data_IF_017274825363
#
_entry.id   IF_017274825363
#
_cell.length_a   1.000
_cell.length_b   1.000
_cell.length_c   1.000
_cell.angle_alpha   90.00
_cell.angle_beta   90.00
_cell.angle_gamma   90.00
#
_symmetry.space_group_name_H-M   'P 1'
#
loop_
_entity.id
_entity.type
_entity.pdbx_description
1 polymer ?
#
# COMPACT_ATOMS: atom_id res chain seq x y z
N UNK A 1 -21.32 9.77 9.30
CA UNK A 1 -20.42 10.59 8.91
C UNK A 1 -19.43 10.54 9.85
N UNK A 2 -18.60 9.95 9.46
CA UNK A 2 -17.31 10.13 10.85
C UNK A 2 -15.86 11.15 10.48
N UNK A 3 -15.61 12.15 10.85
CA UNK A 3 -14.58 12.90 10.77
C UNK A 3 -13.49 12.25 10.59
N UNK A 4 -12.49 11.80 9.64
CA UNK A 4 -11.36 11.84 9.70
C UNK A 4 -10.53 12.81 9.56
N UNK A 5 -10.17 12.88 10.78
CA UNK A 5 -9.19 14.05 11.70
C UNK A 5 -7.69 13.94 10.67
N UNK A 6 -7.74 14.12 9.61
CA UNK A 6 -6.06 13.85 8.76
C UNK A 6 -4.69 15.16 9.85
N UNK A 7 -4.15 14.33 10.42
CA UNK A 7 -2.73 14.64 11.05
C UNK A 7 -2.40 16.17 9.85
N UNK A 8 -3.15 17.20 9.91
CA UNK A 8 -1.82 18.35 10.04
C UNK A 8 -1.02 18.33 10.27
N UNK A 9 0.47 18.07 10.38
CA UNK A 9 1.12 18.34 10.76
C UNK A 9 1.17 19.97 11.03
N UNK A 10 0.99 20.37 12.15
CA UNK A 10 1.42 21.85 12.36
C UNK A 10 2.61 22.11 12.41
N UNK A 11 3.25 23.11 11.42
CA UNK A 11 4.48 23.54 11.71
C UNK A 11 4.35 24.32 13.07
N UNK A 12 5.10 23.67 13.74
CA UNK A 12 5.61 24.22 15.11
C UNK A 12 5.41 25.81 15.48
N UNK A 13 4.43 26.15 16.16
CA UNK A 13 4.16 27.66 16.27
C UNK A 13 5.80 28.09 16.68
N UNK A 14 6.42 28.95 16.38
CA UNK A 14 7.62 29.34 16.95
C UNK A 14 7.42 29.71 18.45
N UNK A 15 8.41 29.59 19.46
CA UNK A 15 7.97 30.24 20.87
C UNK A 15 7.79 31.48 20.98
N UNK A 16 6.94 32.29 21.04
CA UNK A 16 7.18 33.75 21.42
C UNK A 16 8.66 33.97 22.19
N UNK A 17 9.26 34.67 21.81
CA UNK A 17 10.39 35.44 22.31
C UNK A 17 11.99 35.20 21.94
N UNK A 18 12.12 35.18 20.62
CA UNK A 18 13.42 34.74 19.59
C UNK A 18 13.13 35.91 18.57
N UNK A 19 14.03 36.96 19.15
CA UNK A 19 14.26 37.84 18.21
C UNK A 19 14.67 37.75 16.85
N UNK A 20 13.82 38.79 16.07
CA UNK A 20 13.95 37.79 14.75
C UNK A 20 15.41 38.71 13.89
N UNK A 21 15.92 38.17 13.99
CA UNK A 21 17.59 38.59 12.73
C UNK A 21 16.76 37.92 11.67
N UNK A 22 16.54 38.58 10.64
CA UNK A 22 16.23 37.95 8.87
C UNK A 22 17.57 37.97 8.40
N UNK A 23 17.64 36.77 8.55
CA UNK A 23 18.74 35.71 8.03
C UNK A 23 17.59 35.18 6.91
N UNK A 24 18.04 36.09 5.62
CA UNK A 24 17.33 35.62 4.44
C UNK A 24 17.51 34.29 4.15
N UNK A 25 16.24 33.61 3.89
CA UNK A 25 15.99 31.79 3.85
C UNK A 25 16.52 31.76 2.37
N UNK A 26 18.19 31.29 2.13
CA UNK A 26 17.97 31.23 1.22
C UNK A 26 17.20 29.69 0.76
N UNK A 27 16.49 30.19 -0.82
CA UNK A 27 15.97 29.15 -0.86
C UNK A 27 16.13 27.68 -0.60
N UNK A 28 16.21 27.14 0.29
CA UNK A 28 17.20 25.53 0.19
C UNK A 28 15.59 24.71 -0.04
N UNK A 29 15.21 24.54 -1.45
CA UNK A 29 14.47 23.68 -1.63
C UNK A 29 14.80 22.49 -2.11
N UNK A 30 15.03 21.15 -1.62
CA UNK A 30 15.77 20.08 -1.54
C UNK A 30 14.93 19.82 -2.95
N UNK A 31 16.13 19.24 -3.89
CA UNK A 31 15.52 18.11 -5.30
C UNK A 31 14.81 17.33 -4.94
N UNK A 32 13.74 16.84 -5.93
CA UNK A 32 13.60 15.50 -5.66
C UNK A 32 13.62 15.37 -7.96
N UNK A 33 13.89 13.48 -7.53
CA UNK A 33 14.37 13.23 -9.03
C UNK A 33 14.09 12.11 -9.12
N UNK A 34 13.85 11.23 -10.16
CA UNK A 34 13.49 9.96 -10.44
C UNK A 34 14.03 9.43 -11.01
N UNK A 35 14.50 7.84 -10.67
CA UNK A 35 15.51 6.95 -11.33
C UNK A 35 14.63 5.98 -11.68
N UNK A 36 15.51 5.13 -12.63
CA UNK A 36 14.89 3.71 -12.95
C UNK A 36 16.26 2.59 -12.52
N UNK A 37 15.91 1.70 -11.68
CA UNK A 37 16.62 0.26 -11.91
C UNK A 37 16.06 -1.01 -12.26
N UNK A 38 16.51 -1.76 -13.26
CA UNK A 38 16.11 -2.83 -13.65
C UNK A 38 16.40 -4.30 -12.70
N UNK A 39 15.58 -5.16 -12.36
CA UNK A 39 15.22 -5.89 -10.98
C UNK A 39 14.55 -6.89 -12.01
N UNK A 40 14.97 -8.18 -12.41
CA UNK A 40 14.58 -9.42 -12.81
C UNK A 40 13.57 -8.94 -14.28
N UNK A 41 14.32 -7.94 -14.98
CA UNK A 41 13.99 -7.66 -16.04
C UNK A 41 12.68 -6.65 -16.34
N UNK A 42 12.31 -6.03 -15.15
CA UNK A 42 11.52 -5.35 -14.29
C UNK A 42 11.86 -3.92 -14.11
N UNK A 43 11.52 -2.75 -14.70
CA UNK A 43 11.80 -1.52 -13.87
C UNK A 43 11.23 -1.27 -12.73
N UNK A 44 11.79 -0.58 -11.84
CA UNK A 44 11.63 -0.19 -10.65
C UNK A 44 12.30 1.34 -10.29
N UNK A 45 11.35 2.35 -10.02
CA UNK A 45 11.54 3.58 -9.89
C UNK A 45 12.12 4.10 -8.35
N UNK A 46 12.77 4.78 -8.56
CA UNK A 46 13.28 5.38 -7.25
C UNK A 46 13.23 6.99 -7.09
N UNK A 47 12.91 7.38 -6.06
CA UNK A 47 12.98 8.96 -6.00
C UNK A 47 13.99 9.08 -5.21
N UNK A 48 14.76 9.96 -5.65
CA UNK A 48 15.64 11.01 -5.06
C UNK A 48 15.50 12.23 -4.34
N UNK A 49 16.17 12.31 -3.12
CA UNK A 49 15.76 13.52 -2.44
C UNK A 49 17.10 14.02 -2.24
N UNK A 50 17.91 15.22 -2.94
CA UNK A 50 19.20 15.35 -2.60
C UNK A 50 19.01 16.92 -1.90
N UNK A 51 19.89 17.02 -1.59
CA UNK A 51 20.06 18.15 -0.36
C UNK A 51 20.29 19.70 -1.11
N UNK A 52 19.59 20.64 -1.04
CA UNK A 52 19.92 22.03 -1.46
C UNK A 52 21.55 22.23 -1.49
N UNK A 53 22.23 21.77 -0.35
CA UNK A 53 23.46 22.75 0.60
C UNK A 53 24.24 21.25 1.01
N UNK A 54 25.32 21.32 0.65
CA UNK A 54 26.18 20.87 2.05
C UNK A 54 26.26 19.30 2.55
N UNK A 55 25.57 18.47 1.53
CA UNK A 55 25.38 16.76 1.96
C UNK A 55 26.51 16.60 2.04
N UNK A 56 27.71 16.53 1.82
CA UNK A 56 28.81 15.68 1.55
C UNK A 56 29.43 15.05 2.60
N UNK A 57 29.38 15.14 3.66
CA UNK A 57 29.48 14.92 5.02
C UNK A 57 28.55 13.60 5.64
N UNK A 58 27.31 13.49 5.07
CA UNK A 58 25.78 12.63 5.93
C UNK A 58 25.96 11.50 4.78
N UNK A 59 25.48 10.44 5.85
CA UNK A 59 24.91 9.18 4.59
C UNK A 59 23.94 9.38 4.38
N UNK A 60 23.42 9.04 3.11
CA UNK A 60 22.32 8.28 1.98
C UNK A 60 21.56 7.89 2.99
N UNK A 61 20.26 7.85 2.86
CA UNK A 61 19.09 7.30 3.25
C UNK A 61 18.59 6.76 2.18
N UNK A 62 18.57 4.93 2.75
CA UNK A 62 17.83 3.74 1.75
C UNK A 62 16.53 4.03 2.35
N UNK A 63 15.53 4.10 1.90
CA UNK A 63 14.00 4.39 2.57
C UNK A 63 13.08 3.52 1.98
N UNK A 64 12.26 2.31 2.40
CA UNK A 64 11.75 1.27 2.08
C UNK A 64 10.35 2.09 2.80
N UNK A 65 9.33 2.30 1.78
CA UNK A 65 8.42 2.95 1.80
C UNK A 65 7.06 1.82 2.34
N UNK A 66 6.23 1.98 3.20
CA UNK A 66 5.32 1.51 4.04
C UNK A 66 3.60 1.59 4.17
N UNK A 67 3.42 0.87 2.77
CA UNK A 67 1.49 1.16 3.17
C UNK A 67 0.93 0.03 3.18
N UNK A 68 1.40 -0.78 4.06
CA UNK A 68 0.30 -1.62 4.42
C UNK A 68 0.74 -2.88 3.01
N UNK A 69 2.05 -2.99 2.38
CA UNK A 69 2.02 -3.55 1.01
C UNK A 69 1.02 -3.37 -0.02
N UNK A 70 0.46 -2.58 0.37
CA UNK A 70 -0.29 -1.56 -0.68
C UNK A 70 0.43 -1.15 -1.43
N UNK A 71 0.94 -1.29 -2.57
CA UNK A 71 1.42 -0.76 -3.75
C UNK A 71 0.56 0.55 -4.24
N UNK A 72 -0.24 -0.21 -4.56
CA UNK A 72 -0.85 0.62 -5.74
C UNK A 72 -2.92 1.33 -5.14
N UNK A 73 -3.27 2.22 -6.42
CA UNK A 73 -4.80 2.52 -6.02
C UNK A 73 -4.33 3.94 -4.88
N UNK A 74 -5.82 4.02 -4.34
CA UNK A 74 -5.59 5.14 -3.24
C UNK A 74 -5.14 5.02 -2.34
N UNK A 75 -4.90 4.16 -1.50
CA UNK A 75 -3.67 3.51 -0.57
C UNK A 75 -2.36 4.15 -0.92
N UNK A 76 -2.06 3.48 -2.23
CA UNK A 76 -0.80 3.60 -2.82
C UNK A 76 -0.50 5.12 -2.91
N UNK A 77 -1.95 6.06 -3.55
CA UNK A 77 -1.28 7.66 -4.07
C UNK A 77 -1.78 8.66 -2.64
N UNK A 78 -2.68 8.18 -0.94
CA UNK A 78 -2.09 8.51 0.12
C UNK A 78 -0.57 8.80 0.65
N UNK A 79 -0.42 7.14 0.56
CA UNK A 79 1.07 6.83 0.40
C UNK A 79 2.22 7.96 0.19
N UNK A 80 2.00 7.86 -1.40
CA UNK A 80 2.93 9.21 -1.99
C UNK A 80 3.42 10.21 -1.48
N UNK A 81 1.96 11.10 -1.27
CA UNK A 81 2.50 12.26 -0.57
C UNK A 81 2.87 12.24 1.02
N UNK A 82 2.81 11.22 1.57
CA UNK A 82 3.41 11.18 2.83
C UNK A 82 5.22 10.66 2.55
N UNK A 83 5.16 10.03 1.68
CA UNK A 83 6.55 9.47 1.40
C UNK A 83 7.34 10.66 0.69
N UNK A 84 6.42 11.63 -0.05
CA UNK A 84 7.99 12.63 -0.44
C UNK A 84 7.70 13.62 0.69
N UNK A 85 6.68 14.06 1.74
CA UNK A 85 7.22 14.51 2.79
C UNK A 85 7.67 14.68 3.33
N UNK A 86 8.32 12.76 3.85
CA UNK A 86 9.09 12.02 4.43
C UNK A 86 10.64 12.44 3.36
N UNK A 87 10.55 12.15 2.43
CA UNK A 87 11.93 12.33 1.42
C UNK A 87 12.43 14.02 1.36
N UNK A 88 11.69 14.96 1.27
CA UNK A 88 12.05 16.27 1.70
C UNK A 88 12.35 16.69 3.09
N UNK A 89 11.65 15.90 4.41
CA UNK A 89 12.16 16.37 5.35
C UNK A 89 13.63 15.92 5.56
N UNK A 90 14.08 14.74 5.21
CA UNK A 90 15.42 14.42 5.34
C UNK A 90 15.92 15.66 4.58
N UNK A 91 15.80 15.36 3.33
CA UNK A 91 16.92 16.42 2.50
C UNK A 91 17.13 17.96 2.78
N UNK A 92 15.89 17.98 3.50
CA UNK A 92 15.87 19.69 3.95
C UNK A 92 16.86 19.43 5.54
N UNK A 93 17.18 18.65 6.45
CA UNK A 93 17.98 18.39 6.99
C UNK A 93 19.38 18.02 6.68
N UNK A 94 19.66 18.14 5.08
CA UNK A 94 21.18 17.11 5.04
C UNK A 94 21.51 15.80 4.52
N UNK A 95 19.87 14.98 4.67
CA UNK A 95 20.47 13.88 4.61
C UNK A 95 19.67 13.10 3.47
N UNK A 96 20.80 13.15 2.38
CA UNK A 96 20.15 12.56 1.06
C UNK A 96 19.45 11.48 0.73
N UNK A 97 18.25 11.24 0.61
CA UNK A 97 17.16 9.71 0.45
C UNK A 97 16.92 9.56 -0.78
N UNK A 98 16.97 7.94 -0.56
CA UNK A 98 16.94 7.23 -2.35
C UNK A 98 15.51 6.78 -1.79
N UNK A 99 14.01 6.65 -1.84
CA UNK A 99 13.08 6.05 -1.45
C UNK A 99 13.07 4.79 -2.90
N UNK A 100 12.78 3.59 -2.42
CA UNK A 100 12.06 2.53 -2.98
C UNK A 100 10.65 3.00 -2.89
N UNK A 101 10.27 3.25 -4.99
CA UNK A 101 8.78 3.25 -4.59
C UNK A 101 8.26 1.95 -5.42
N UNK A 102 8.17 1.02 -4.86
CA UNK A 102 7.52 -0.32 -4.88
C UNK A 102 6.01 -0.23 -5.59
N UNK A 103 5.62 0.26 -7.00
CA UNK A 103 4.30 0.07 -7.31
C UNK A 103 3.40 -1.17 -7.01
N UNK A 104 4.12 -2.26 -6.83
CA UNK A 104 3.08 -3.58 -6.61
C UNK A 104 3.03 -3.89 -5.33
N UNK A 105 2.37 -4.77 -4.94
CA UNK A 105 2.16 -5.31 -3.39
C UNK A 105 3.04 -6.09 -3.31
N UNK A 106 4.28 -5.63 -2.31
CA UNK A 106 5.30 -6.83 -1.69
C UNK A 106 5.35 -7.88 -1.03
N UNK A 107 4.17 -7.96 -0.01
CA UNK A 107 3.57 -8.65 0.44
C UNK A 107 2.30 -9.43 0.53
N UNK A 108 1.68 -9.49 -0.78
CA UNK A 108 0.74 -10.49 -1.56
C UNK A 108 1.08 -11.63 -1.11
N UNK A 109 1.82 -12.28 0.26
CA UNK A 109 1.84 -13.42 0.17
C UNK A 109 0.52 -13.92 1.08
N UNK A 110 -0.12 -12.81 1.28
CA UNK A 110 -1.37 -13.00 1.79
C UNK A 110 -2.72 -12.50 0.96
N UNK A 111 -3.32 -13.69 0.84
CA UNK A 111 -4.53 -12.89 -0.04
C UNK A 111 -5.57 -12.24 0.82
N UNK A 112 -5.14 -11.46 1.87
CA UNK A 112 -6.00 -10.93 2.71
C UNK A 112 -6.95 -10.07 2.20
N UNK A 113 -7.11 -9.62 1.24
CA UNK A 113 -8.43 -8.73 0.56
C UNK A 113 -9.30 -9.91 0.11
N UNK A 114 -8.24 -10.74 -0.12
CA UNK A 114 -9.83 -11.83 -0.66
C UNK A 114 -10.10 -12.58 0.33
N UNK A 115 -9.34 -13.53 1.34
CA UNK A 115 -9.96 -13.34 2.62
C UNK A 115 -10.92 -12.76 3.12
N UNK A 116 -10.43 -11.23 3.61
CA UNK A 116 -11.46 -10.54 4.04
C UNK A 116 -12.82 -10.41 3.27
N UNK A 117 -13.08 -10.34 2.28
CA UNK A 117 -14.00 -10.50 1.04
C UNK A 117 -14.64 -12.03 1.27
N UNK A 118 -14.36 -12.94 1.15
CA UNK A 118 -14.70 -14.03 1.56
C UNK A 118 -15.27 -14.41 3.04
N UNK A 119 -14.56 -13.66 3.83
CA UNK A 119 -15.08 -13.58 5.81
C UNK A 119 -16.49 -12.81 5.89
N UNK A 120 -16.17 -12.00 4.38
CA UNK A 120 -17.60 -10.59 4.63
C UNK A 120 -18.73 -11.59 3.62
N UNK A 121 -18.55 -12.76 2.85
CA UNK A 121 -19.66 -13.19 2.11
C UNK A 121 -20.85 -12.88 2.75
N UNK A 122 -20.92 -13.37 4.38
CA UNK A 122 -22.49 -12.98 4.90
C UNK A 122 -23.04 -11.55 5.00
N UNK A 123 -22.04 -10.85 4.78
CA UNK A 123 -22.47 -9.43 4.70
C UNK A 123 -23.13 -9.13 3.48
N UNK A 124 -22.96 -9.63 2.26
CA UNK A 124 -23.68 -9.49 0.69
C UNK A 124 -25.14 -10.21 0.85
N UNK A 125 -25.61 -10.74 2.21
CA UNK A 125 -26.91 -11.10 2.50
C UNK A 125 -27.76 -10.07 3.09
N UNK A 126 -26.67 -8.77 2.96
CA UNK A 126 -27.71 -7.92 3.99
C UNK A 126 -27.56 -6.46 3.03
N UNK A 127 -28.51 -6.40 2.72
CA UNK A 127 -28.93 -5.24 1.48
C UNK A 127 -28.54 -4.01 2.34
N UNK A 128 -27.89 -3.03 1.44
CA UNK A 128 -27.28 -2.34 1.80
C UNK A 128 -25.64 -2.42 2.01
N UNK A 129 -25.70 -2.87 3.17
CA UNK A 129 -24.07 -3.75 3.83
C UNK A 129 -23.32 -4.10 2.33
N UNK A 130 -23.70 -4.63 1.30
CA UNK A 130 -23.51 -5.45 0.16
C UNK A 130 -22.93 -4.59 -0.94
N UNK A 131 -23.31 -3.13 -0.77
CA UNK A 131 -22.79 -2.26 -1.21
C UNK A 131 -21.55 -1.45 -1.27
N UNK A 132 -21.30 -1.54 0.50
CA UNK A 132 -20.20 -0.79 0.85
C UNK A 132 -19.44 -2.02 0.71
N UNK A 133 -19.57 -3.46 0.58
CA UNK A 133 -18.15 -4.05 0.91
C UNK A 133 -17.59 -4.32 -0.69
N UNK A 134 -18.83 -4.39 -1.45
CA UNK A 134 -18.45 -4.43 -3.11
C UNK A 134 -17.56 -3.12 -3.14
N UNK A 135 -17.99 -1.90 -2.70
CA UNK A 135 -16.76 -0.26 -2.90
C UNK A 135 -15.59 -0.70 -2.40
N UNK A 136 -15.73 -1.34 -1.26
CA UNK A 136 -14.32 -1.40 -0.80
C UNK A 136 -13.65 -2.35 -1.59
N UNK A 137 -14.05 -3.71 -2.03
CA UNK A 137 -13.67 -4.43 -2.21
C UNK A 137 -12.43 -3.71 -3.73
N UNK A 138 -12.98 -3.10 -4.74
CA UNK A 138 -12.86 -2.30 -5.82
C UNK A 138 -12.06 -0.89 -5.36
N UNK A 139 -12.13 -0.72 -4.04
CA UNK A 139 -11.56 0.62 -3.71
C UNK A 139 -9.94 -0.03 -3.81
N UNK A 140 -10.21 -0.94 -2.59
CA UNK A 140 -8.71 -1.88 -2.57
C UNK A 140 -8.20 -2.75 -3.77
N UNK A 141 -8.72 -3.17 -4.61
CA UNK A 141 -8.42 -3.62 -5.93
C UNK A 141 -8.14 -2.99 -7.25
N UNK A 142 -9.13 -1.48 -7.31
CA UNK A 142 -8.65 -0.51 -8.10
C UNK A 142 -7.24 -0.44 -8.80
N UNK A 143 -6.06 -0.99 -9.70
CA UNK A 143 -4.73 -0.99 -9.94
C UNK A 143 -5.21 -0.57 -11.43
N UNK A 144 -6.45 -0.49 -12.13
CA UNK A 144 -6.70 0.34 -13.70
C UNK A 144 -7.79 1.01 -13.94
N UNK A 145 -7.65 1.45 -14.93
CA UNK A 145 -9.22 2.25 -14.88
C UNK A 145 -10.38 1.37 -15.76
N UNK A 146 -9.85 -0.27 -16.10
CA UNK A 146 -10.80 -0.85 -15.78
C UNK A 146 -11.57 -1.44 -14.91
N UNK A 147 -11.06 -1.62 -13.92
CA UNK A 147 -11.25 -1.70 -12.29
C UNK A 147 -12.88 -0.46 -12.37
N UNK A 148 -12.27 0.75 -12.62
CA UNK A 148 -13.53 1.73 -12.77
C UNK A 148 -15.02 1.20 -12.94
N UNK A 149 -14.84 0.37 -14.02
CA UNK A 149 -15.71 0.31 -15.04
C UNK A 149 -16.52 -0.89 -13.84
N UNK A 150 -15.86 -1.41 -13.21
CA UNK A 150 -16.19 -2.76 -12.38
C UNK A 150 -16.80 -1.92 -11.29
N UNK A 151 -16.90 -0.81 -10.80
CA UNK A 151 -17.33 -0.05 -9.56
C UNK A 151 -18.78 0.21 -10.03
N UNK A 152 -18.66 0.85 -11.33
CA UNK A 152 -20.36 1.15 -12.02
C UNK A 152 -20.97 0.04 -12.39
N UNK A 153 -20.53 -0.96 -12.71
CA UNK A 153 -21.52 -2.18 -13.34
C UNK A 153 -21.28 -3.14 -12.38
N UNK A 154 -20.71 -3.35 -11.39
CA UNK A 154 -20.90 -4.33 -10.39
C UNK A 154 -21.44 -3.93 -9.23
N UNK A 155 -20.98 -2.74 -8.54
CA UNK A 155 -20.92 -1.98 -7.25
C UNK A 155 -22.23 -1.13 -7.33
N UNK A 156 -22.16 -0.12 -8.69
CA UNK A 156 -23.19 0.84 -8.46
C UNK A 156 -24.42 1.00 -8.96
N UNK A 157 -24.50 -0.12 -9.93
CA UNK A 157 -25.42 -0.66 -10.62
C UNK A 157 -26.74 -1.71 -9.85
N UNK A 158 -26.29 -2.45 -9.18
CA UNK A 158 -27.08 -3.10 -7.92
C UNK A 158 -27.35 -2.54 -7.15
N UNK A 159 -26.09 -1.58 -6.08
CA UNK A 159 -26.70 -0.86 -5.18
C UNK A 159 -27.78 0.92 -5.53
N UNK A 160 -27.81 0.66 -7.04
CA UNK A 160 -28.93 1.59 -7.45
C UNK A 160 -30.11 0.99 -7.74
N UNK A 161 -30.08 -0.66 -8.01
CA UNK A 161 -31.73 -1.28 -8.20
C UNK A 161 -31.56 -1.27 -6.24
N UNK A 162 -30.59 -1.70 -5.77
CA UNK A 162 -31.10 -1.91 -3.97
C UNK A 162 -31.98 -0.58 -3.49
N UNK A 163 -31.17 0.45 -4.19
CA UNK A 163 -31.93 1.31 -3.31
C UNK A 163 -33.80 1.72 -4.07
N UNK A 164 -33.59 1.95 -4.93
CA UNK A 164 -34.59 1.59 -5.94
C UNK A 164 -35.92 1.13 -5.37
N UNK A 165 -35.32 0.09 -4.82
CA UNK A 165 -36.15 -1.25 -4.35
C UNK A 165 -36.37 -1.53 -3.03
N UNK A 166 -35.24 -0.80 -2.36
CA UNK A 166 -35.48 -0.41 -1.16
C UNK A 166 -36.55 1.00 -0.81
N UNK A 167 -36.63 1.73 -1.07
CA UNK A 167 -37.65 2.76 -1.53
C UNK A 167 -38.92 2.12 -2.43
N UNK A 168 -38.76 1.36 -2.95
CA UNK A 168 -39.54 0.50 -3.78
C UNK A 168 -40.33 -0.20 -2.90
N UNK A 169 -39.94 -0.91 -1.25
CA UNK A 169 -40.57 -2.00 -0.54
C UNK A 169 -41.19 -1.49 0.05
N UNK A 170 -41.73 -0.62 1.17
CA UNK A 170 -42.58 0.04 1.46
C UNK A 170 -44.22 0.15 0.99
N UNK A 171 -43.79 -0.08 -0.58
CA UNK A 171 -45.14 0.28 -1.48
C UNK A 171 -45.83 -1.02 -2.05
N UNK A 172 -44.79 -1.98 -2.86
CA UNK A 172 -45.21 -3.11 -3.07
C UNK A 172 -45.99 -4.16 -2.06
N UNK A 173 -44.96 -4.57 -0.97
CA UNK A 173 -45.50 -5.11 0.10
C UNK A 173 -47.12 -4.61 0.45
N UNK A 174 -47.34 -3.74 0.52
CA UNK A 174 -48.64 -3.73 0.66
C UNK A 174 -49.72 -3.13 -0.07
N UNK A 175 -49.44 -2.84 -1.42
CA UNK A 175 -50.21 -3.21 -3.03
C UNK A 175 -50.05 -4.46 -3.97
N UNK A 176 -49.45 -4.48 -3.81
CA UNK A 176 -49.02 -5.79 -4.90
C UNK A 176 -48.97 -7.53 -4.22
N UNK A 177 -48.89 -7.51 -2.78
CA UNK A 177 -49.56 -8.99 -2.54
C UNK A 177 -48.26 -9.87 -2.90
N UNK A 178 -48.85 -11.07 -3.03
CA UNK A 178 -47.53 -11.72 -3.59
C UNK A 178 -46.94 -11.83 -4.85
N UNK A 179 -47.31 -11.16 -5.41
CA UNK A 179 -46.30 -10.34 -6.90
C UNK A 179 -45.30 -9.64 -5.54
N UNK A 180 -45.31 -8.77 -4.89
CA UNK A 180 -44.25 -8.39 -4.32
C UNK A 180 -43.51 -8.81 -3.68
N UNK A 181 -44.02 -10.20 -3.12
CA UNK A 181 -42.86 -11.03 -2.18
C UNK A 181 -42.13 -11.72 -3.28
N UNK A 182 -42.36 -12.48 -4.72
CA UNK A 182 -42.07 -12.83 -5.88
C UNK A 182 -40.60 -11.98 -5.82
N UNK A 183 -40.97 -10.55 -6.95
CA UNK A 183 -39.84 -9.44 -6.86
C UNK A 183 -38.69 -9.63 -5.83
N UNK A 184 -39.15 -9.49 -4.37
CA UNK A 184 -38.32 -9.36 -3.33
C UNK A 184 -37.47 -10.73 -3.32
N UNK A 185 -37.92 -11.53 -3.46
CA UNK A 185 -37.19 -13.11 -3.39
C UNK A 185 -36.07 -13.24 -4.52
N UNK A 186 -36.55 -12.92 -5.63
CA UNK A 186 -35.55 -12.92 -7.05
C UNK A 186 -34.65 -11.71 -6.72
N UNK A 187 -34.88 -10.49 -6.31
CA UNK A 187 -33.96 -9.78 -6.10
C UNK A 187 -32.74 -10.53 -4.44
N UNK A 188 -33.37 -10.78 -3.57
CA UNK A 188 -32.26 -11.72 -2.91
C UNK A 188 -31.75 -12.97 -3.69
N UNK A 189 -32.29 -13.37 -4.45
CA UNK A 189 -31.59 -14.55 -5.07
C UNK A 189 -30.51 -13.88 -6.44
N UNK A 190 -31.15 -12.93 -7.04
CA UNK A 190 -29.86 -12.10 -8.52
C UNK A 190 -29.11 -11.68 -6.77
N UNK A 191 -29.64 -10.75 -5.79
CA UNK A 191 -28.30 -11.04 -4.86
C UNK A 191 -26.78 -12.12 -4.17
N UNK A 192 -27.80 -13.12 -4.10
CA UNK A 192 -26.89 -14.33 -3.44
C UNK A 192 -26.32 -15.03 -5.05
N UNK A 193 -26.74 -14.94 -5.85
CA UNK A 193 -26.16 -15.58 -7.19
C UNK A 193 -25.64 -14.82 -8.20
N UNK A 194 -25.81 -14.14 -8.46
CA UNK A 194 -25.74 -13.15 -9.55
C UNK A 194 -24.58 -12.20 -9.39
N UNK A 195 -24.37 -11.52 -7.91
CA UNK A 195 -23.27 -10.48 -7.74
C UNK A 195 -22.15 -11.42 -7.45
N UNK A 196 -22.13 -12.90 -6.42
CA UNK A 196 -20.88 -13.67 -6.51
C UNK A 196 -20.47 -14.26 -7.83
N UNK A 197 -21.40 -15.10 -8.64
CA UNK A 197 -21.00 -15.29 -10.23
C UNK A 197 -20.39 -14.34 -10.91
N UNK A 198 -20.90 -12.94 -11.10
CA UNK A 198 -20.04 -11.50 -11.90
C UNK A 198 -18.50 -11.50 -11.17
N UNK A 199 -18.59 -11.42 -9.45
CA UNK A 199 -16.99 -10.97 -9.07
C UNK A 199 -16.59 -12.17 -9.34
N UNK A 200 -16.80 -13.63 -9.71
CA UNK A 200 -15.66 -14.88 -9.72
C UNK A 200 -15.57 -14.66 -11.28
N UNK A 201 -16.56 -14.84 -11.92
CA UNK A 201 -16.40 -14.37 -14.32
C UNK A 201 -15.29 -13.13 -14.22
N UNK A 202 -15.29 -12.28 -13.09
CA UNK A 202 -14.20 -11.22 -13.33
C UNK A 202 -12.98 -11.93 -12.73
N UNK A 203 -12.81 -12.32 -10.89
CA UNK A 203 -11.56 -12.61 -11.22
C UNK A 203 -10.57 -13.81 -11.93
N UNK A 204 -12.19 -14.77 -12.34
CA UNK A 204 -11.40 -15.56 -13.73
C UNK A 204 -10.73 -14.62 -15.12
N UNK A 205 -11.11 -13.89 -14.91
CA UNK A 205 -10.94 -12.73 -16.21
C UNK A 205 -9.89 -12.29 -16.08
N UNK A 206 -9.38 -11.78 -14.78
CA UNK A 206 -8.43 -11.29 -14.61
C UNK A 206 -6.94 -11.87 -14.38
N UNK A 207 -7.57 -13.27 -13.68
CA UNK A 207 -6.15 -14.47 -14.09
C UNK A 207 -5.95 -15.09 -15.41
N UNK A 208 -7.15 -15.31 -16.24
CA UNK A 208 -6.62 -15.45 -17.61
C UNK A 208 -6.29 -14.39 -18.49
N UNK A 209 -6.12 -12.97 -18.07
CA UNK A 209 -5.75 -11.78 -18.28
C UNK A 209 -4.08 -11.87 -17.77
N UNK A 210 -3.59 -12.60 -17.22
CA UNK A 210 -2.66 -12.41 -16.34
C UNK A 210 -2.33 -11.07 -15.30
N UNK A 211 -3.99 -10.84 -15.19
CA UNK A 211 -3.64 -9.29 -14.54
C UNK A 211 -3.80 -9.63 -12.81
N UNK A 212 -4.26 -11.06 -12.30
CA UNK A 212 -4.26 -12.11 -11.34
C UNK A 212 -2.94 -13.24 -10.89
N UNK A 213 -1.82 -12.90 -10.40
CA UNK A 213 -1.11 -13.64 -10.34
C UNK A 213 -1.43 -14.72 -9.32
N UNK A 214 -2.04 -16.30 -9.55
CA UNK A 214 -2.38 -17.02 -8.57
C UNK A 214 -1.13 -18.03 -8.46
N UNK A 215 -0.21 -17.86 -8.98
CA UNK A 215 1.14 -18.70 -9.30
C UNK A 215 1.91 -17.98 -7.86
N UNK A 216 1.90 -16.74 -7.97
CA UNK A 216 3.11 -15.79 -7.66
C UNK A 216 4.56 -16.10 -8.31
N UNK A 217 4.59 -16.76 -9.48
CA UNK A 217 5.54 -17.26 -10.54
C UNK A 217 6.47 -15.36 -10.75
N UNK A 218 5.09 -14.67 -10.98
CA UNK A 218 5.65 -13.34 -11.47
C UNK A 218 5.70 -12.26 -9.77
N UNK A 219 6.15 -12.67 -9.28
CA UNK A 219 6.28 -11.99 -8.12
C UNK A 219 7.53 -10.92 -7.95
N UNK A 220 7.66 -10.12 -7.78
CA UNK A 220 9.15 -9.26 -7.36
C UNK A 220 9.28 -9.55 -6.51
N UNK A 221 10.79 -9.49 -6.03
CA UNK A 221 11.45 -10.12 -5.14
C UNK A 221 11.80 -8.68 -4.40
N UNK A 222 11.03 -8.87 -3.39
CA UNK A 222 10.92 -7.17 -2.75
C UNK A 222 12.45 -6.49 -2.08
N UNK A 223 13.14 -7.52 -1.77
CA UNK A 223 14.63 -7.73 -1.21
C UNK A 223 15.78 -7.62 -1.78
N UNK A 224 15.71 -7.88 -3.13
CA UNK A 224 15.96 -7.48 -4.59
C UNK A 224 15.77 -6.36 -4.93
N UNK A 225 15.08 -5.38 -5.15
CA UNK A 225 14.89 -4.33 -5.40
C UNK A 225 15.01 -3.43 -3.92
N UNK A 226 15.16 -3.20 -2.84
CA UNK A 226 16.71 -2.83 -2.24
C UNK A 226 17.10 -3.34 -2.01
N UNK A 227 17.93 -4.19 -2.72
CA UNK A 227 19.27 -4.31 -3.10
C UNK A 227 19.42 -3.31 -4.37
N UNK A 228 19.17 -3.25 -5.23
CA UNK A 228 19.29 -2.73 -6.17
C UNK A 228 19.30 -0.92 -5.85
N UNK A 229 18.04 -0.39 -5.25
CA UNK A 229 18.12 0.61 -4.57
C UNK A 229 19.43 1.03 -3.76
N UNK A 230 20.10 -0.01 -3.29
CA UNK A 230 20.76 0.11 -2.31
C UNK A 230 22.29 -0.04 -2.88
N UNK A 231 22.38 -0.56 -4.31
CA UNK A 231 23.59 -0.38 -5.07
C UNK A 231 23.85 1.29 -5.85
N UNK A 232 22.62 1.08 -6.23
CA UNK A 232 22.27 2.70 -6.92
C UNK A 232 22.79 3.54 -5.98
N UNK A 233 22.42 3.40 -5.02
CA UNK A 233 22.49 4.76 -4.17
C UNK A 233 24.11 4.42 -3.78
N UNK A 234 25.02 3.69 -3.25
CA UNK A 234 26.53 3.40 -3.51
C UNK A 234 27.18 3.92 -4.39
N UNK A 235 26.72 3.36 -5.66
CA UNK A 235 27.70 4.07 -6.89
C UNK A 235 27.65 5.67 -7.35
N UNK A 236 25.83 5.88 -6.56
CA UNK A 236 25.79 7.74 -6.91
C UNK A 236 26.01 8.45 -6.12
N UNK A 237 26.86 7.76 -4.73
CA UNK A 237 27.15 8.49 -3.80
C UNK A 237 27.58 10.16 -3.97
N UNK A 238 28.38 10.29 -4.54
CA UNK A 238 29.16 11.54 -5.11
C UNK A 238 27.29 12.59 -6.11
N UNK A 239 26.45 11.93 -6.46
CA UNK A 239 25.32 12.54 -6.96
C UNK A 239 24.44 12.82 -6.10
N UNK A 240 24.40 11.87 -5.15
CA UNK A 240 23.21 12.14 -3.60
C UNK A 240 23.80 13.20 -2.83
N UNK A 241 25.30 13.91 -2.94
CA UNK A 241 26.35 14.68 -1.98
C UNK A 241 25.68 13.74 -0.66
N UNK A 242 26.14 12.52 -0.47
CA UNK A 242 26.96 11.12 0.61
C UNK A 242 27.78 11.43 0.87
N UNK A 243 28.49 11.15 1.72
CA UNK A 243 29.89 10.66 2.10
C UNK A 243 30.10 8.98 2.23
N UNK A 244 29.28 8.07 1.70
CA UNK A 244 29.03 6.99 0.72
C UNK A 244 28.94 5.81 1.89
N UNK A 245 28.66 6.34 2.77
CA UNK A 245 27.70 5.98 4.10
C UNK A 245 26.36 5.44 3.50
N UNK A 246 25.62 4.43 4.23
CA UNK A 246 24.27 4.19 4.03
C UNK A 246 23.85 3.86 5.50
N UNK A 247 21.92 4.75 5.71
CA UNK A 247 21.66 4.12 6.36
C UNK A 247 19.84 3.61 5.77
N UNK A 248 19.67 2.50 6.22
CA UNK A 248 18.73 1.74 6.08
C UNK A 248 17.59 2.29 6.88
N UNK A 249 16.28 2.76 6.14
CA UNK A 249 15.07 3.27 6.85
C UNK A 249 13.42 2.01 6.12
N UNK A 250 13.22 1.95 7.12
CA UNK A 250 11.30 1.76 6.94
C UNK A 250 10.47 2.35 7.78
N UNK A 251 9.70 2.33 7.38
CA UNK A 251 8.47 2.86 8.04
C UNK A 251 7.30 1.80 7.91
N UNK A 252 6.20 1.13 8.81
CA UNK A 252 4.97 0.49 8.66
C UNK A 252 5.28 -0.75 7.89
N UNK A 253 4.64 -1.60 6.72
CA UNK A 253 5.15 -2.49 6.03
C UNK A 253 6.67 -2.51 5.55
N UNK A 254 7.15 -1.60 5.41
CA UNK A 254 8.47 -0.75 4.48
C UNK A 254 9.34 -1.29 5.58
N UNK A 255 8.87 -1.07 7.19
CA UNK A 255 10.25 -1.58 8.13
C UNK A 255 10.20 -2.52 8.40
N UNK A 256 9.56 -3.61 8.12
CA UNK A 256 9.41 -4.95 7.94
C UNK A 256 10.76 -5.49 7.05
N UNK A 257 10.40 -5.44 5.85
CA UNK A 257 11.14 -5.14 4.24
C UNK A 257 12.73 -5.14 4.97
N UNK A 258 12.89 -3.75 5.58
CA UNK A 258 13.99 -3.10 5.95
C UNK A 258 14.55 -4.03 7.16
N UNK A 259 13.68 -4.37 8.16
CA UNK A 259 14.04 -5.74 9.01
C UNK A 259 14.75 -7.08 8.21
N UNK A 260 13.98 -7.22 7.49
CA UNK A 260 14.73 -8.49 7.01
C UNK A 260 15.77 -8.40 6.17
N UNK A 261 16.03 -7.24 5.27
CA UNK A 261 16.93 -7.02 4.14
C UNK A 261 18.04 -6.57 5.50
N UNK A 262 17.94 -5.75 6.34
CA UNK A 262 19.23 -5.41 7.32
C UNK A 262 19.28 -6.76 8.28
N UNK A 263 18.58 -7.73 8.56
CA UNK A 263 18.93 -9.21 9.25
C UNK A 263 19.98 -10.02 8.31
N UNK A 264 19.98 -10.07 7.06
CA UNK A 264 20.26 -10.91 5.72
C UNK A 264 21.21 -10.50 5.56
N UNK A 265 21.63 -9.22 5.15
CA UNK A 265 23.04 -8.18 4.77
C UNK A 265 23.97 -8.01 6.22
N UNK A 266 23.38 -7.27 7.27
CA UNK A 266 24.08 -7.10 8.21
C UNK A 266 24.66 -8.00 8.88
N UNK A 267 23.92 -9.38 9.18
CA UNK A 267 24.47 -10.31 9.78
C UNK A 267 25.79 -11.19 8.65
N UNK A 268 25.48 -11.23 7.49
CA UNK A 268 26.49 -11.45 6.59
C UNK A 268 27.78 -10.17 5.84
N UNK A 269 27.62 -9.50 5.53
CA UNK A 269 28.85 -7.55 6.19
C UNK A 269 29.51 -7.65 7.01
N UNK A 270 30.53 -9.01 7.09
CA UNK A 270 31.28 -8.58 8.35
C UNK A 270 32.31 -7.83 7.73
N UNK A 271 32.70 -7.90 6.64
CA UNK A 271 33.19 -6.63 5.19
C UNK A 271 32.82 -6.23 4.09
N UNK A 272 32.33 -5.79 3.31
CA UNK A 272 31.90 -5.27 2.25
C UNK A 272 30.83 -4.22 1.57
N UNK A 273 30.36 -4.19 0.70
CA UNK A 273 29.07 -3.59 -0.33
C UNK A 273 28.15 -3.65 0.85
N UNK A 274 26.94 -3.06 0.84
CA UNK A 274 25.77 -3.12 1.29
C UNK A 274 25.77 -2.98 3.26
N UNK A 275 26.88 -2.19 3.45
CA UNK A 275 26.73 -2.17 4.98
C UNK A 275 26.05 -0.76 5.13
N UNK A 276 25.01 -0.88 6.20
CA UNK A 276 24.46 0.04 7.10
C UNK A 276 25.10 0.75 8.30
N UNK A 277 25.49 2.06 8.54
CA UNK A 277 25.86 2.49 9.62
C UNK A 277 24.53 2.05 10.71
N UNK A 278 23.07 2.19 10.22
CA UNK A 278 22.22 2.13 11.09
C UNK A 278 20.93 1.58 10.56
N UNK A 279 20.34 0.80 11.03
CA UNK A 279 18.90 0.44 10.58
C UNK A 279 18.12 1.17 11.37
N UNK A 280 17.08 1.68 10.95
CA UNK A 280 15.57 2.98 11.56
C UNK A 280 14.73 2.30 11.23
N UNK A 281 14.02 1.86 11.87
CA UNK A 281 12.55 0.76 12.07
C UNK A 281 11.67 1.63 12.32
N UNK A 282 10.66 2.27 11.75
CA UNK A 282 9.60 3.44 12.15
C UNK A 282 8.15 2.40 12.01
N UNK A 283 7.84 2.05 13.64
CA UNK A 283 6.61 1.18 13.62
C UNK A 283 6.38 0.31 12.45
N UNK A 284 7.17 -0.17 11.96
CA UNK A 284 7.43 -1.64 11.63
C UNK A 284 6.28 -2.62 11.77
N UNK A 285 5.63 -3.55 10.61
CA UNK A 285 4.89 -4.72 11.28
C UNK A 285 5.82 -5.93 11.61
N UNK A 286 6.36 -6.45 12.03
CA UNK A 286 7.42 -7.60 12.51
C UNK A 286 6.73 -8.81 13.16
N UNK A 287 6.94 -10.01 13.28
CA UNK A 287 6.34 -10.98 13.72
C UNK A 287 4.97 -12.21 12.95
N UNK A 288 5.48 -11.51 11.66
CA UNK A 288 4.20 -12.27 10.86
C UNK A 288 5.10 -13.08 10.50
N UNK A 289 4.68 -14.43 10.24
CA UNK A 289 5.13 -15.73 9.88
C UNK A 289 4.71 -15.92 8.35
N UNK A 290 5.94 -15.42 7.04
CA UNK A 290 5.69 -15.23 5.98
C UNK A 290 5.79 -16.47 5.26
N UNK A 291 6.62 -17.37 5.91
CA UNK A 291 6.87 -19.06 5.04
C UNK A 291 5.96 -20.23 5.26
N UNK A 292 4.73 -19.22 4.72
CA UNK A 292 3.51 -20.19 4.02
C UNK A 292 3.75 -20.82 3.32
N UNK A 293 3.90 -22.09 2.62
CA UNK A 293 3.65 -22.57 1.54
C UNK A 293 2.12 -23.21 1.09
N UNK A 294 2.02 -23.44 -0.08
CA UNK A 294 0.41 -23.97 -0.61
C UNK A 294 -0.23 -22.92 0.21
N UNK A 295 -1.92 -23.87 -0.25
CA UNK A 295 -3.20 -23.15 0.32
C UNK A 295 -3.06 -22.24 1.61
N UNK A 296 -1.92 -22.83 2.33
CA UNK A 296 -1.60 -21.92 3.60
C UNK A 296 -1.50 -20.62 3.73
N UNK A 297 -0.77 -19.69 2.59
CA UNK A 297 -0.58 -18.84 2.31
C UNK A 297 -2.23 -17.96 2.50
N UNK A 298 -3.40 -18.44 2.39
CA UNK A 298 -4.35 -17.93 2.32
C UNK A 298 -5.35 -17.52 3.54
N UNK A 299 -4.70 -18.84 4.07
CA UNK A 299 -4.66 -18.48 5.92
C UNK A 299 -3.89 -17.42 6.41
N UNK A 300 -2.74 -17.36 6.18
CA UNK A 300 -1.86 -16.37 6.56
C UNK A 300 -1.87 -15.24 7.43
N UNK A 301 -3.13 -14.31 7.40
CA UNK A 301 -3.57 -13.14 7.68
C UNK A 301 -4.34 -13.42 9.03
N UNK A 302 -5.02 -14.52 9.27
CA UNK A 302 -5.92 -15.31 10.21
C UNK A 302 -5.06 -15.91 11.13
N UNK A 303 -3.74 -16.62 10.53
CA UNK A 303 -3.30 -17.38 11.48
C UNK A 303 -2.14 -16.50 12.28
N UNK A 304 -1.89 -15.21 11.53
CA UNK A 304 -1.05 -14.52 12.45
C UNK A 304 -1.19 -13.71 13.29
N UNK A 305 -2.81 -13.21 12.95
CA UNK A 305 -3.87 -12.79 14.12
C UNK A 305 -4.12 -14.11 15.60
N UNK A 306 -4.44 -15.29 14.80
CA UNK A 306 -4.57 -16.21 15.75
C UNK A 306 -3.40 -16.73 16.52
N UNK A 307 -1.83 -16.58 16.39
CA UNK A 307 -0.60 -16.96 16.92
C UNK A 307 0.21 -15.46 17.25
N UNK A 308 -0.33 -14.70 17.21
CA UNK A 308 0.08 -12.97 18.10
C UNK A 308 -0.93 -12.87 19.36
N UNK A 309 -1.68 -13.87 19.44
CA UNK A 309 -2.71 -13.57 20.77
C UNK A 309 -1.65 -14.77 22.02
N UNK A 310 -1.22 -15.51 21.57
CA UNK A 310 -0.85 -16.88 22.54
C UNK A 310 0.68 -16.78 22.53
N UNK A 311 1.55 -15.47 22.53
CA UNK A 311 2.64 -14.93 23.11
C UNK A 311 2.69 -14.22 24.00
#
# INVERSE_FOLDING_TARGET
MAAYSFLRFRKATPREGEDEDDEKEASTSAAQSFKTVEVDGREVTLRVFTPAGGGGSKPAVVMVCGLLWFGEGILGFIGLNFNDAFGHALARNGLPCVQIHTPQRHIAHTRVQELALALCAPVYLVPGLRFLLLAADVLMLLTSQRDIWLLLVVVVLPGLMDAVLATSLAVPMLLLGPLGWLITALNMIGGLVLVPALHFAFRTGQYLMGELDLSGEGRRDYLKEVEAAVSWAEENAKALKSDGRLVLCGYSSGGHVAALYGLEHCAAAKKGRGRFEAVVLVSGIYDLRTNWKDARRFLAPVMNLIFKVGR
#
